data_IF_506662329378
#
_entry.id   IF_506662329378
#
_cell.length_a   1.000
_cell.length_b   1.000
_cell.length_c   1.000
_cell.angle_alpha   90.00
_cell.angle_beta   90.00
_cell.angle_gamma   90.00
#
_symmetry.space_group_name_H-M   'P 1'
#
loop_
_entity.id
_entity.type
_entity.pdbx_description
1 polymer ?
#
# COMPACT_ATOMS: atom_id res chain seq x y z
N UNK A 1 -4.10 -5.45 10.42
CA UNK A 1 -4.48 -5.73 8.90
C UNK A 1 -6.24 -5.63 8.60
N UNK A 2 -6.71 -6.69 9.38
CA UNK A 2 -7.83 -6.44 9.15
C UNK A 2 -8.95 -5.87 9.33
N UNK A 3 -8.68 -4.85 10.53
CA UNK A 3 -9.59 -3.96 10.66
C UNK A 3 -9.52 -3.04 10.03
N UNK A 4 -8.62 -2.90 8.90
CA UNK A 4 -8.50 -1.75 7.43
C UNK A 4 -9.48 -2.11 6.49
N UNK A 5 -9.63 -3.50 6.14
CA UNK A 5 -10.38 -4.27 5.25
C UNK A 5 -12.14 -3.48 5.46
N UNK A 6 -12.50 -4.18 6.85
CA UNK A 6 -13.52 -3.61 7.42
C UNK A 6 -14.09 -2.65 7.39
N UNK A 7 -12.82 -2.02 7.55
CA UNK A 7 -13.49 -0.01 7.68
C UNK A 7 -13.71 0.10 5.94
N UNK A 8 -12.65 -0.30 5.13
CA UNK A 8 -13.01 0.09 3.53
C UNK A 8 -14.71 -0.62 3.18
N UNK A 9 -14.50 -1.31 3.46
CA UNK A 9 -16.54 -2.09 3.30
C UNK A 9 -17.48 -1.60 3.90
N UNK A 10 -17.02 -0.87 5.23
CA UNK A 10 -18.15 -0.29 5.93
C UNK A 10 -18.05 1.19 4.82
N UNK A 11 -17.28 1.67 4.86
CA UNK A 11 -17.17 2.78 3.69
C UNK A 11 -17.54 2.94 2.14
N UNK A 12 -17.92 1.55 1.92
CA UNK A 12 -18.17 1.38 0.71
C UNK A 12 -19.67 1.27 1.10
N UNK A 13 -20.08 0.58 1.38
CA UNK A 13 -21.69 0.69 2.10
C UNK A 13 -22.11 2.05 2.23
N UNK A 14 -21.40 2.95 3.02
CA UNK A 14 -21.92 4.34 3.16
C UNK A 14 -22.49 5.19 1.95
N UNK A 15 -21.31 4.77 1.04
CA UNK A 15 -21.01 5.51 -0.18
C UNK A 15 -21.91 4.95 -1.65
N UNK A 16 -22.53 3.49 -0.81
CA UNK A 16 -23.43 3.08 -1.73
C UNK A 16 -24.93 3.47 -1.31
N UNK A 17 -24.85 3.95 0.06
CA UNK A 17 -26.06 4.39 0.79
C UNK A 17 -26.17 5.87 0.00
N UNK A 18 -25.08 6.29 0.00
CA UNK A 18 -25.19 8.07 -0.41
C UNK A 18 -25.39 8.16 -2.01
N UNK A 19 -24.98 7.20 -2.45
CA UNK A 19 -25.22 7.20 -4.38
C UNK A 19 -27.07 6.65 -4.30
N UNK A 20 -27.73 6.39 -3.30
CA UNK A 20 -28.92 5.88 -3.24
C UNK A 20 -29.81 6.82 -3.57
N UNK A 21 -29.03 8.07 -2.45
CA UNK A 21 -29.83 9.28 -2.41
C UNK A 21 -29.21 10.18 -3.80
N UNK A 22 -27.75 10.04 -4.02
CA UNK A 22 -27.36 11.30 -5.07
C UNK A 22 -26.74 10.54 -6.26
N UNK A 23 -27.25 9.73 -7.40
CA UNK A 23 -27.24 9.01 -8.09
C UNK A 23 -25.95 9.19 -9.27
N UNK A 24 -25.97 10.49 -9.52
CA UNK A 24 -25.32 11.59 -10.43
C UNK A 24 -24.24 11.91 -9.44
N UNK A 25 -23.35 11.83 -8.10
CA UNK A 25 -22.59 11.97 -7.41
C UNK A 25 -21.48 11.19 -7.95
N UNK A 26 -20.56 11.89 -9.31
CA UNK A 26 -19.27 11.33 -9.72
C UNK A 26 -17.90 10.84 -8.72
N UNK A 27 -18.09 11.80 -7.64
CA UNK A 27 -17.34 11.86 -6.93
C UNK A 27 -17.45 10.72 -5.54
N UNK A 28 -18.71 10.38 -5.84
CA UNK A 28 -19.22 8.72 -4.88
C UNK A 28 -18.93 7.64 -5.45
N UNK A 29 -19.50 7.55 -7.04
CA UNK A 29 -18.82 6.77 -7.48
C UNK A 29 -17.45 6.16 -8.20
N UNK A 30 -16.41 7.24 -7.92
CA UNK A 30 -15.14 7.51 -8.09
C UNK A 30 -14.66 6.41 -6.64
N UNK A 31 -15.33 7.29 -5.73
CA UNK A 31 -14.33 6.70 -4.22
C UNK A 31 -15.25 5.27 -4.23
N UNK A 32 -16.45 4.58 -4.90
CA UNK A 32 -16.86 3.47 -4.94
C UNK A 32 -16.08 2.19 -5.57
N UNK A 33 -14.95 2.40 -6.24
CA UNK A 33 -14.38 2.25 -7.27
C UNK A 33 -13.17 2.12 -6.41
N UNK A 34 -12.36 3.43 -6.26
CA UNK A 34 -11.13 3.51 -5.59
C UNK A 34 -11.20 2.46 -4.29
N UNK A 35 -12.25 2.42 -3.20
CA UNK A 35 -12.47 1.73 -1.96
C UNK A 35 -12.51 -0.04 -2.80
N UNK A 36 -12.80 -0.66 -4.00
CA UNK A 36 -13.35 -1.75 -4.13
C UNK A 36 -11.61 -2.38 -4.59
N UNK A 37 -11.05 -1.55 -5.44
CA UNK A 37 -9.72 -1.48 -6.11
C UNK A 37 -8.82 -2.12 -4.36
N UNK A 38 -9.01 -0.81 -3.67
CA UNK A 38 -7.93 -1.21 -2.31
C UNK A 38 -8.48 -2.40 -1.62
N UNK A 39 -9.75 -2.46 -1.68
CA UNK A 39 -10.42 -4.39 -0.76
C UNK A 39 -9.86 -5.27 -1.34
N UNK A 40 -9.88 -4.92 -2.58
CA UNK A 40 -9.65 -6.33 -3.72
C UNK A 40 -7.90 -6.73 -3.73
N UNK A 41 -6.94 -5.71 -3.90
CA UNK A 41 -5.52 -5.65 -3.36
C UNK A 41 -5.19 -6.24 -2.02
N UNK A 42 -5.95 -6.01 -1.04
CA UNK A 42 -5.78 -6.14 0.57
C UNK A 42 -6.00 -7.17 0.52
N UNK A 43 -7.23 -8.12 0.18
CA UNK A 43 -7.60 -9.38 0.12
C UNK A 43 -6.52 -10.10 -0.91
N UNK A 44 -5.94 -9.80 -1.37
CA UNK A 44 -4.79 -10.41 -2.40
C UNK A 44 -3.42 -10.58 -1.85
N UNK A 45 -3.20 -9.52 -1.26
CA UNK A 45 -1.76 -9.45 -0.04
C UNK A 45 -1.89 -10.15 1.14
N UNK A 46 -3.38 -10.55 1.76
CA UNK A 46 -3.35 -11.16 2.68
C UNK A 46 -3.54 -13.15 2.46
N UNK A 47 -3.61 -13.04 1.14
CA UNK A 47 -3.63 -14.33 0.93
C UNK A 47 -2.22 -14.78 0.57
N UNK A 48 -1.60 -13.65 -0.26
CA UNK A 48 0.01 -13.73 -0.38
C UNK A 48 0.56 -14.00 1.09
N UNK A 49 0.41 -13.63 2.00
CA UNK A 49 1.20 -13.09 3.15
C UNK A 49 0.85 -14.90 4.10
N UNK A 50 -0.24 -15.70 3.58
CA UNK A 50 -0.11 -16.50 4.22
C UNK A 50 0.16 -17.90 3.67
N UNK A 51 0.62 -17.70 2.11
CA UNK A 51 0.90 -18.73 1.76
C UNK A 51 2.86 -18.90 1.36
N UNK A 52 3.48 -17.53 1.77
CA UNK A 52 5.04 -17.05 1.53
C UNK A 52 5.11 -17.42 3.02
N UNK A 53 5.39 -18.49 3.64
CA UNK A 53 6.36 -18.47 4.73
C UNK A 53 7.09 -19.98 4.68
N UNK A 54 7.39 -19.66 3.22
CA UNK A 54 8.93 -20.57 2.79
C UNK A 54 9.46 -20.04 1.64
N UNK A 55 10.45 -19.56 1.33
CA UNK A 55 11.45 -19.73 0.40
C UNK A 55 11.49 -18.56 -0.34
N UNK A 56 12.37 -17.16 0.10
CA UNK A 56 13.48 -17.07 -0.27
C UNK A 56 13.30 -16.51 -1.74
N UNK A 57 13.44 -15.43 -2.37
CA UNK A 57 14.42 -14.38 -3.24
C UNK A 57 13.97 -14.25 -4.79
N UNK A 58 14.22 -13.10 -5.29
CA UNK A 58 14.13 -13.06 -6.70
C UNK A 58 13.07 -12.13 -6.96
N UNK A 59 13.55 -11.15 -7.87
CA UNK A 59 12.89 -10.20 -8.90
C UNK A 59 11.59 -9.57 -8.87
N UNK A 60 11.34 -8.26 -9.09
CA UNK A 60 10.42 -7.37 -9.25
C UNK A 60 9.10 -7.90 -10.26
N UNK A 61 8.27 -6.45 -10.14
CA UNK A 61 8.25 -5.44 -10.19
C UNK A 61 6.87 -4.97 -9.29
N UNK A 62 6.41 -3.81 -9.30
CA UNK A 62 5.14 -3.22 -9.00
C UNK A 62 4.61 -3.21 -7.54
N UNK A 63 5.45 -2.73 -6.41
CA UNK A 63 5.45 -2.56 -5.42
C UNK A 63 5.15 -0.88 -4.93
N UNK A 64 3.89 -1.10 -4.92
CA UNK A 64 3.18 -0.15 -3.94
C UNK A 64 3.48 0.03 -2.79
N UNK A 65 4.96 0.41 -2.51
CA UNK A 65 5.71 -0.11 -1.28
C UNK A 65 5.55 1.36 -0.12
N UNK A 66 3.94 1.03 0.82
CA UNK A 66 4.19 1.93 2.32
C UNK A 66 5.15 2.15 2.79
N UNK A 67 6.59 3.04 2.01
CA UNK A 67 7.63 3.11 2.84
C UNK A 67 7.48 3.47 4.28
N UNK A 68 7.93 2.83 5.34
CA UNK A 68 7.75 3.12 6.94
C UNK A 68 8.95 3.49 7.24
N UNK A 69 9.04 4.42 8.25
CA UNK A 69 10.82 4.75 9.61
C UNK A 69 10.26 3.81 9.93
N UNK A 70 11.91 3.45 9.80
CA UNK A 70 12.37 2.26 10.47
C UNK A 70 13.00 1.14 9.33
N UNK A 71 12.11 0.76 8.08
CA UNK A 71 12.26 -0.55 7.71
C UNK A 71 13.46 0.00 6.42
N UNK A 72 14.07 -1.29 6.40
CA UNK A 72 15.33 -1.36 5.76
C UNK A 72 15.27 -1.74 4.14
N UNK A 73 15.59 -0.85 3.46
CA UNK A 73 15.59 -0.37 1.88
C UNK A 73 16.94 -0.35 1.42
N UNK A 74 17.02 -1.09 -0.12
CA UNK A 74 18.52 -1.26 -0.56
C UNK A 74 18.57 0.61 -2.04
N UNK A 75 19.43 0.79 -1.19
CA UNK A 75 19.78 2.06 -1.70
C UNK A 75 21.05 2.46 -3.11
N UNK A 76 21.21 3.04 -3.50
CA UNK A 76 22.21 3.29 -4.49
C UNK A 76 23.10 3.86 -3.85
N UNK A 77 24.45 3.72 -3.81
CA UNK A 77 25.63 4.08 -3.46
C UNK A 77 26.21 5.01 -4.23
N UNK A 78 27.00 6.04 -4.11
CA UNK A 78 27.71 6.96 -4.95
C UNK A 78 29.29 5.56 -5.64
N UNK A 79 29.38 4.96 -5.27
CA UNK A 79 30.09 3.67 -5.20
C UNK A 79 29.60 2.86 -6.66
N UNK A 80 28.61 2.75 -6.69
CA UNK A 80 28.00 2.23 -7.78
C UNK A 80 26.78 1.02 -7.21
N UNK A 81 26.97 0.56 -5.79
CA UNK A 81 26.94 -0.45 -5.43
C UNK A 81 25.75 -0.37 -4.43
N UNK A 82 24.73 -1.24 -4.91
CA UNK A 82 23.52 -0.93 -3.63
C UNK A 82 23.96 -2.02 -2.35
N UNK A 83 23.51 -0.60 -1.27
CA UNK A 83 23.49 -0.95 0.08
C UNK A 83 22.40 -1.25 0.51
N UNK A 84 21.83 -1.90 2.01
CA UNK A 84 21.22 -1.68 2.73
C UNK A 84 21.29 -0.13 3.47
N UNK A 85 20.06 0.36 3.70
CA UNK A 85 19.80 1.42 4.62
C UNK A 85 18.56 1.70 5.12
N UNK A 86 18.57 2.36 6.01
CA UNK A 86 17.47 2.47 7.02
C UNK A 86 16.48 3.80 7.11
N UNK A 87 15.65 3.63 6.38
CA UNK A 87 14.37 5.18 6.83
C UNK A 87 14.21 5.30 7.53
N UNK A 88 14.98 6.71 7.65
CA UNK A 88 15.03 7.70 9.23
C UNK A 88 13.93 8.37 8.75
N UNK A 89 13.29 9.33 7.53
CA UNK A 89 11.81 9.95 7.46
C UNK A 89 11.41 9.75 6.13
N UNK A 90 10.22 10.01 5.94
CA UNK A 90 9.69 10.13 4.80
C UNK A 90 8.90 11.67 5.06
N UNK A 91 9.06 12.61 3.64
CA UNK A 91 8.23 13.49 3.73
C UNK A 91 8.18 13.90 2.33
N UNK A 92 7.15 14.38 1.99
CA UNK A 92 6.54 14.67 0.69
C UNK A 92 7.29 15.17 -0.62
N UNK A 93 8.65 15.85 -0.37
CA UNK A 93 9.51 15.73 -0.72
C UNK A 93 10.59 14.83 -1.40
N UNK A 94 10.39 13.90 -0.41
CA UNK A 94 11.01 12.35 -0.84
C UNK A 94 11.38 11.47 0.47
N UNK A 95 12.15 10.32 0.36
CA UNK A 95 12.49 9.62 1.15
C UNK A 95 13.89 10.09 1.73
N UNK A 96 13.98 10.11 3.32
CA UNK A 96 15.66 10.14 4.09
C UNK A 96 15.92 8.60 4.45
N UNK A 97 17.06 8.51 4.00
CA UNK A 97 17.89 6.96 4.45
C UNK A 97 19.07 7.50 5.04
N UNK A 98 19.77 6.26 5.92
CA UNK A 98 20.59 6.43 6.75
C UNK A 98 21.42 5.41 6.10
N UNK A 99 22.55 5.30 5.72
CA UNK A 99 23.58 4.32 5.85
C UNK A 99 24.34 3.96 7.22
N UNK A 100 24.33 2.98 7.56
CA UNK A 100 25.10 2.90 8.89
C UNK A 100 25.98 0.99 9.02
#
# INVERSE_FOLDING_TARGET
MEEELATYKLQLQQVEAALLGDPDNTELHKLKEDLTEIISLQEDLQEKDKAESSEKAVVAPQVIHKWTVGERVIAPHPDGKKVFARIDSLTPAGVAITFT
#
